data_IF_697653730897
#
_entry.id   IF_697653730897
#
_cell.length_a   1.000
_cell.length_b   1.000
_cell.length_c   1.000
_cell.angle_alpha   90.00
_cell.angle_beta   90.00
_cell.angle_gamma   90.00
#
_symmetry.space_group_name_H-M   'P 1'
#
loop_
_entity.id
_entity.type
_entity.pdbx_description
1 polymer ?
#
# COMPACT_ATOMS: atom_id res chain seq x y z
N UNK A 1 -19.26 8.35 33.99
CA UNK A 1 -20.22 9.26 35.35
C UNK A 1 -21.17 9.36 33.65
N UNK A 2 -22.69 8.97 34.29
CA UNK A 2 -23.81 9.53 33.65
C UNK A 2 -24.72 10.06 34.61
N UNK A 3 -25.95 10.80 34.03
CA UNK A 3 -27.03 11.36 34.89
C UNK A 3 -28.18 10.07 34.99
N UNK A 4 -29.13 10.38 35.57
CA UNK A 4 -30.48 9.76 36.26
C UNK A 4 -31.20 8.77 34.61
N UNK A 5 -30.98 9.26 33.08
CA UNK A 5 -31.18 8.61 31.91
C UNK A 5 -29.94 7.74 31.69
N UNK A 6 -28.71 7.74 32.33
CA UNK A 6 -27.79 6.71 32.02
C UNK A 6 -27.25 7.45 30.90
N UNK A 7 -26.81 8.88 30.93
CA UNK A 7 -26.02 9.13 29.66
C UNK A 7 -25.08 9.98 30.11
N UNK A 8 -23.99 10.17 29.12
CA UNK A 8 -22.78 10.39 29.43
C UNK A 8 -22.48 11.56 29.67
N UNK A 9 -21.59 11.73 30.83
CA UNK A 9 -21.41 13.11 31.48
C UNK A 9 -20.24 13.81 31.84
N UNK A 10 -19.16 12.42 31.69
CA UNK A 10 -18.23 12.83 31.94
C UNK A 10 -17.23 11.34 32.41
N UNK A 11 -15.74 11.39 32.84
CA UNK A 11 -15.37 10.72 33.55
C UNK A 11 -14.93 11.41 34.60
N UNK A 12 -14.32 10.26 35.60
CA UNK A 12 -13.38 10.08 36.60
C UNK A 12 -12.18 9.93 37.24
N UNK A 13 -11.40 10.39 37.18
CA UNK A 13 -9.88 9.79 36.98
C UNK A 13 -9.77 8.91 38.32
N UNK A 14 -9.09 7.75 38.55
CA UNK A 14 -8.78 7.06 39.64
C UNK A 14 -8.06 7.79 40.31
N UNK A 15 -7.12 8.31 39.78
CA UNK A 15 -6.13 9.36 40.23
C UNK A 15 -6.33 10.58 41.18
N UNK A 16 -7.08 11.37 40.49
CA UNK A 16 -8.37 12.44 40.51
C UNK A 16 -8.62 12.05 42.18
N UNK A 17 -9.84 11.17 41.54
CA UNK A 17 -9.84 10.48 43.37
C UNK A 17 -9.56 10.25 44.67
N UNK A 18 -8.39 9.73 43.60
CA UNK A 18 -7.37 9.49 45.31
C UNK A 18 -6.80 10.61 46.22
N UNK A 19 -6.63 11.56 44.96
CA UNK A 19 -5.82 12.74 45.27
C UNK A 19 -6.43 14.02 45.80
N UNK A 20 -7.51 13.62 45.39
CA UNK A 20 -8.49 15.41 45.90
C UNK A 20 -9.23 14.67 46.79
N UNK A 21 -9.22 16.10 48.01
CA UNK A 21 -10.32 15.88 49.30
C UNK A 21 -11.43 15.12 49.88
N UNK A 22 -11.60 14.15 50.23
CA UNK A 22 -13.50 13.83 50.26
C UNK A 22 -13.96 14.10 50.57
N UNK A 23 -13.84 15.88 50.91
CA UNK A 23 -15.05 16.83 50.87
C UNK A 23 -15.46 17.77 49.76
N UNK A 24 -14.29 16.98 48.49
CA UNK A 24 -14.67 17.96 47.43
C UNK A 24 -15.58 17.57 46.44
N UNK A 25 -16.91 18.09 45.96
CA UNK A 25 -17.90 17.18 45.29
C UNK A 25 -17.61 16.48 44.04
N UNK A 26 -18.11 15.26 43.71
CA UNK A 26 -17.47 15.05 42.45
C UNK A 26 -17.49 15.54 41.30
N UNK A 27 -18.55 16.76 41.07
CA UNK A 27 -19.03 17.45 40.13
C UNK A 27 -17.76 18.98 40.06
N UNK A 28 -17.24 18.76 40.52
CA UNK A 28 -15.94 19.66 40.47
C UNK A 28 -14.31 19.15 40.24
N UNK A 29 -14.70 17.85 40.10
CA UNK A 29 -13.60 16.84 39.68
C UNK A 29 -13.65 16.29 38.34
N UNK A 30 -14.49 15.77 38.04
CA UNK A 30 -14.94 14.89 36.97
C UNK A 30 -14.35 15.83 35.32
N UNK A 31 -13.83 15.25 34.65
CA UNK A 31 -13.69 15.69 33.19
C UNK A 31 -15.10 15.96 32.30
N UNK A 32 -15.75 16.72 32.02
CA UNK A 32 -16.48 16.94 31.20
C UNK A 32 -16.42 16.53 29.88
N UNK A 33 -15.33 17.34 29.45
CA UNK A 33 -15.36 17.11 27.48
C UNK A 33 -14.60 15.76 27.42
N UNK A 34 -15.32 14.42 27.17
CA UNK A 34 -14.95 12.86 26.94
C UNK A 34 -15.08 12.86 25.58
N UNK A 35 -14.46 11.90 25.15
CA UNK A 35 -14.28 11.31 23.56
C UNK A 35 -15.26 10.61 23.54
N UNK A 36 -16.00 9.35 23.13
CA UNK A 36 -17.15 8.60 23.40
C UNK A 36 -17.01 8.42 21.64
N UNK A 37 -17.43 6.84 21.27
CA UNK A 37 -18.16 6.19 19.80
C UNK A 37 -19.15 5.66 20.92
N UNK A 38 -20.07 5.66 19.20
CA UNK A 38 -21.42 4.94 19.08
C UNK A 38 -21.49 3.48 19.12
N UNK A 39 -22.11 2.34 19.25
CA UNK A 39 -22.03 1.27 19.50
C UNK A 39 -21.71 0.81 17.55
N UNK A 40 -22.18 1.86 16.75
CA UNK A 40 -22.32 0.94 15.06
C UNK A 40 -21.20 1.83 14.79
N UNK A 41 -20.02 2.28 15.40
CA UNK A 41 -18.91 2.70 14.85
C UNK A 41 -17.87 1.45 14.67
N UNK A 42 -17.60 1.71 13.45
CA UNK A 42 -16.10 0.83 13.03
C UNK A 42 -15.18 0.67 13.69
N UNK A 43 -14.36 -0.65 14.26
CA UNK A 43 -13.39 -0.72 15.03
C UNK A 43 -12.24 -0.09 14.65
N UNK A 44 -12.12 0.27 13.68
CA UNK A 44 -10.52 0.69 13.05
C UNK A 44 -11.08 1.96 13.30
N UNK A 45 -11.83 2.59 13.24
CA UNK A 45 -12.04 3.76 13.34
C UNK A 45 -11.84 4.41 15.40
N UNK A 46 -12.45 3.34 16.12
CA UNK A 46 -12.19 3.55 17.39
C UNK A 46 -11.16 3.25 17.70
N UNK A 47 -10.08 2.44 17.26
CA UNK A 47 -8.76 2.34 17.45
C UNK A 47 -7.95 3.72 17.18
N UNK A 48 -8.18 4.14 15.40
CA UNK A 48 -7.85 5.41 15.20
C UNK A 48 -7.99 6.49 16.37
N UNK A 49 -9.06 6.72 16.58
CA UNK A 49 -9.33 7.51 18.00
C UNK A 49 -8.75 7.38 19.28
N UNK A 50 -8.65 6.53 19.49
CA UNK A 50 -7.70 5.97 20.65
C UNK A 50 -6.42 6.08 20.77
N UNK A 51 -5.80 5.37 19.87
CA UNK A 51 -4.16 6.22 18.97
C UNK A 51 -4.24 7.95 19.19
N UNK A 52 -5.02 8.68 18.72
CA UNK A 52 -4.71 9.28 18.26
C UNK A 52 -5.08 10.80 19.06
N UNK A 53 -5.79 10.05 20.54
CA UNK A 53 -6.15 10.74 22.20
C UNK A 53 -5.31 10.25 22.88
N UNK A 54 -4.40 8.99 22.65
CA UNK A 54 -3.64 8.30 23.56
C UNK A 54 -4.43 7.86 25.21
N UNK A 55 -5.80 7.04 24.48
CA UNK A 55 -6.46 6.85 25.53
C UNK A 55 -6.49 5.12 25.77
N UNK A 56 -6.88 4.90 27.26
CA UNK A 56 -6.54 3.55 27.94
C UNK A 56 -7.85 3.18 27.76
N UNK A 57 -9.14 3.82 27.49
CA UNK A 57 -10.27 3.18 27.40
C UNK A 57 -11.09 4.34 26.69
N UNK A 58 -12.36 3.68 26.14
CA UNK A 58 -13.39 4.86 25.54
C UNK A 58 -14.87 4.14 25.62
N UNK A 59 -15.37 5.29 26.44
CA UNK A 59 -16.82 4.77 26.48
C UNK A 59 -17.97 4.91 25.10
N UNK A 60 -18.35 3.77 25.12
CA UNK A 60 -19.64 3.97 23.90
C UNK A 60 -21.12 4.51 24.60
N UNK A 61 -21.08 4.58 23.56
CA UNK A 61 -22.63 4.91 23.67
C UNK A 61 -24.31 4.70 22.88
N UNK A 62 -24.94 5.06 23.17
CA UNK A 62 -26.22 4.25 22.16
C UNK A 62 -26.37 5.76 21.52
N UNK A 63 -27.82 5.61 20.56
CA UNK A 63 -28.04 7.26 19.97
C UNK A 63 -28.74 7.84 21.12
N UNK A 64 -29.30 7.75 22.05
CA UNK A 64 -29.39 8.95 22.64
C UNK A 64 -28.65 9.15 23.61
N UNK A 65 -27.55 8.70 23.43
CA UNK A 65 -26.31 9.42 24.49
C UNK A 65 -25.90 8.42 25.78
N UNK A 66 -26.61 7.34 26.13
CA UNK A 66 -26.64 6.26 27.52
C UNK A 66 -25.09 5.66 27.06
N UNK A 67 -24.69 5.39 28.21
CA UNK A 67 -23.87 4.44 28.44
C UNK A 67 -24.03 3.40 28.31
N UNK A 68 -23.47 2.43 26.83
CA UNK A 68 -23.32 0.97 27.15
C UNK A 68 -22.44 0.35 27.15
N UNK A 69 -21.00 0.75 27.09
CA UNK A 69 -19.85 0.15 27.77
C UNK A 69 -18.99 0.85 27.61
N UNK A 70 -17.73 0.12 27.34
CA UNK A 70 -16.28 0.78 27.30
C UNK A 70 -15.54 -0.11 26.46
N UNK A 71 -14.75 0.29 25.73
CA UNK A 71 -13.61 -0.60 24.53
C UNK A 71 -12.20 -0.35 25.57
N UNK A 72 -11.41 -0.73 25.81
CA UNK A 72 -10.21 -0.71 26.44
C UNK A 72 -8.81 -1.14 25.45
N UNK A 73 -7.64 -0.41 25.96
CA UNK A 73 -6.80 -0.27 25.13
C UNK A 73 -6.38 -2.19 24.66
N UNK A 74 -6.24 -2.93 25.61
CA UNK A 74 -5.71 -4.35 25.04
C UNK A 74 -7.07 -5.10 23.94
N UNK A 75 -8.02 -4.34 23.81
CA UNK A 75 -9.05 -4.87 22.49
C UNK A 75 -8.65 -4.52 21.71
N UNK A 76 -8.51 -3.16 21.53
CA UNK A 76 -7.63 -2.40 20.14
C UNK A 76 -6.38 -2.72 19.57
N UNK A 77 -5.55 -3.21 20.70
CA UNK A 77 -3.96 -3.88 20.63
C UNK A 77 -4.75 -5.22 19.29
N UNK A 78 -5.38 -5.65 19.59
CA UNK A 78 -5.97 -7.06 19.10
C UNK A 78 -6.51 -6.73 17.58
N UNK A 79 -7.44 -5.68 17.42
CA UNK A 79 -7.94 -4.97 16.09
C UNK A 79 -6.61 -3.75 14.93
N UNK A 80 -6.01 -3.49 15.82
CA UNK A 80 -4.55 -3.20 15.52
C UNK A 80 -4.00 -4.37 14.67
N UNK A 81 -3.70 -5.14 15.29
CA UNK A 81 -2.71 -6.17 14.96
C UNK A 81 -3.43 -6.94 13.81
N UNK A 82 -4.85 -7.27 13.79
CA UNK A 82 -5.90 -8.14 12.93
C UNK A 82 -5.81 -7.15 11.40
N UNK A 83 -5.86 -6.13 11.62
CA UNK A 83 -5.80 -5.02 10.00
C UNK A 83 -4.38 -5.02 9.48
N UNK A 84 -3.48 -5.33 10.77
CA UNK A 84 -2.09 -4.85 9.85
C UNK A 84 -1.74 -6.59 9.34
N UNK A 85 -2.55 -7.40 9.90
CA UNK A 85 -2.05 -9.07 9.21
C UNK A 85 -3.35 -8.82 8.38
N UNK A 86 -4.54 -8.27 7.76
CA UNK A 86 -4.80 -8.56 6.78
C UNK A 86 -4.52 -7.45 5.43
N UNK A 87 -4.30 -5.83 5.99
CA UNK A 87 -3.26 -5.42 5.14
C UNK A 87 -1.95 -5.71 4.48
N UNK A 88 -1.41 -7.08 5.14
CA UNK A 88 -0.32 -7.73 4.52
C UNK A 88 -0.69 -8.92 3.68
N UNK A 89 -1.48 -9.49 4.05
CA UNK A 89 -2.38 -10.54 3.38
C UNK A 89 -2.43 -10.21 1.46
N UNK A 90 -3.50 -8.62 1.53
CA UNK A 90 -3.65 -8.41 0.58
C UNK A 90 -2.67 -7.51 -0.20
N UNK A 91 -1.40 -7.19 0.50
CA UNK A 91 -0.33 -6.38 -0.34
C UNK A 91 0.60 -7.94 -1.17
N UNK A 92 0.54 -9.28 -0.30
CA UNK A 92 0.79 -10.25 -1.07
C UNK A 92 -0.04 -10.88 -2.23
N UNK A 93 -0.97 -10.61 -2.18
CA UNK A 93 -2.34 -10.83 -3.19
C UNK A 93 -3.02 -12.19 -2.71
N UNK A 94 -3.38 -11.98 -1.21
CA UNK A 94 -4.18 -12.60 -0.53
C UNK A 94 -5.66 -12.14 -0.47
N UNK A 95 -6.77 -12.58 -1.25
CA UNK A 95 -7.77 -11.90 -1.16
C UNK A 95 -8.65 -11.85 0.09
N UNK A 96 -8.15 -12.78 1.11
CA UNK A 96 -9.23 -12.99 2.34
C UNK A 96 -8.36 -13.38 3.40
N UNK A 97 -8.35 -13.47 4.62
CA UNK A 97 -7.77 -13.97 6.00
C UNK A 97 -7.85 -15.12 5.99
N UNK A 98 -6.33 -15.62 6.27
CA UNK A 98 -6.16 -17.19 5.93
C UNK A 98 -5.33 -17.34 6.91
N UNK A 99 -5.06 -18.44 7.82
CA UNK A 99 -4.29 -18.68 8.84
C UNK A 99 -3.25 -20.03 8.00
N UNK A 100 -1.95 -20.17 8.46
CA UNK A 100 -1.30 -21.14 7.95
C UNK A 100 -1.88 -22.85 8.04
N UNK A 101 -2.79 -22.57 8.58
CA UNK A 101 -2.98 -24.10 9.07
C UNK A 101 -4.63 -24.10 8.62
N UNK A 102 -4.99 -23.64 7.56
CA UNK A 102 -6.28 -23.37 7.22
C UNK A 102 -6.44 -24.69 6.03
N UNK A 103 -7.91 -24.87 5.73
CA UNK A 103 -7.59 -26.32 4.58
C UNK A 103 -6.89 -25.67 3.59
N UNK A 104 -7.03 -26.68 2.15
CA UNK A 104 -6.38 -26.50 1.04
C UNK A 104 -7.32 -25.35 -0.04
N UNK A 105 -8.55 -25.88 0.48
CA UNK A 105 -9.49 -25.10 -0.38
C UNK A 105 -9.41 -23.53 -0.18
N UNK A 106 -9.50 -23.18 1.17
CA UNK A 106 -9.58 -21.93 1.26
C UNK A 106 -8.38 -20.88 1.19
N UNK A 107 -7.36 -21.50 1.43
CA UNK A 107 -6.00 -21.35 0.51
C UNK A 107 -6.39 -21.22 -0.79
N UNK A 108 -6.71 -21.99 -1.67
CA UNK A 108 -7.03 -22.26 -2.97
C UNK A 108 -7.98 -21.12 -3.63
N UNK A 109 -9.02 -20.26 -2.49
CA UNK A 109 -10.09 -19.61 -2.50
C UNK A 109 -9.51 -18.24 -2.45
N UNK A 110 -8.39 -17.94 -1.40
CA UNK A 110 -7.93 -16.52 -1.37
C UNK A 110 -6.54 -16.24 -2.17
N UNK A 111 -5.76 -17.32 -2.95
CA UNK A 111 -5.27 -17.13 -3.83
C UNK A 111 -5.74 -17.05 -5.11
N UNK A 112 -6.31 -17.79 -5.74
CA UNK A 112 -6.67 -17.81 -6.66
C UNK A 112 -7.48 -16.82 -7.66
N UNK A 113 -8.42 -15.93 -7.02
CA UNK A 113 -8.07 -14.78 -7.82
C UNK A 113 -7.43 -13.66 -8.38
N UNK A 114 -6.23 -13.53 -7.68
CA UNK A 114 -4.96 -12.90 -8.17
C UNK A 114 -4.35 -13.95 -9.20
N UNK A 115 -3.67 -14.78 -9.19
CA UNK A 115 -3.22 -15.65 -9.81
C UNK A 115 -3.77 -15.82 -11.06
N UNK A 116 -5.02 -15.62 -11.37
CA UNK A 116 -6.17 -15.81 -12.83
C UNK A 116 -6.01 -14.14 -13.17
N UNK A 117 -5.66 -13.02 -12.46
CA UNK A 117 -5.76 -11.92 -13.16
C UNK A 117 -4.17 -11.89 -13.40
N UNK A 118 -3.33 -12.48 -12.81
CA UNK A 118 -1.68 -12.69 -13.01
C UNK A 118 -1.47 -13.04 -14.33
N UNK A 119 -2.03 -14.28 -14.61
CA UNK A 119 -2.16 -15.44 -15.51
C UNK A 119 -3.01 -14.76 -17.10
N UNK A 120 -4.16 -13.56 -16.57
CA UNK A 120 -4.43 -12.68 -18.01
C UNK A 120 -3.73 -11.57 -18.31
N UNK A 121 -2.88 -11.05 -17.39
CA UNK A 121 -1.97 -10.17 -17.65
C UNK A 121 -0.75 -10.82 -18.44
N UNK A 122 -0.48 -11.86 -18.03
CA UNK A 122 0.73 -12.45 -19.02
C UNK A 122 0.12 -12.82 -20.60
N UNK A 123 -1.08 -13.07 -20.22
CA UNK A 123 -1.66 -13.15 -21.64
C UNK A 123 -1.49 -12.05 -22.82
N UNK A 124 -1.89 -10.64 -21.97
CA UNK A 124 -1.61 -9.29 -22.57
C UNK A 124 -0.22 -9.03 -22.74
N UNK A 125 0.55 -9.23 -21.87
CA UNK A 125 2.12 -9.30 -22.03
C UNK A 125 2.96 -10.32 -22.93
N UNK A 126 2.06 -11.58 -23.71
CA UNK A 126 2.04 -12.28 -24.89
C UNK A 126 1.94 -11.68 -26.08
N UNK A 127 0.95 -10.74 -26.27
CA UNK A 127 0.26 -9.94 -27.20
C UNK A 127 1.06 -9.04 -27.36
N UNK A 128 1.44 -8.41 -26.39
CA UNK A 128 2.40 -6.97 -26.49
C UNK A 128 3.66 -7.56 -27.29
N UNK A 129 4.31 -8.69 -26.95
CA UNK A 129 5.48 -8.99 -27.30
C UNK A 129 5.34 -9.32 -28.51
N UNK A 130 4.23 -10.07 -29.20
CA UNK A 130 3.53 -10.35 -30.60
C UNK A 130 3.71 -9.20 -31.35
N UNK A 131 3.94 -7.80 -30.81
CA UNK A 131 3.66 -6.82 -31.61
C UNK A 131 5.05 -6.08 -32.30
N UNK A 132 6.14 -6.52 -31.72
CA UNK A 132 7.73 -6.05 -31.88
C UNK A 132 8.22 -7.70 -32.29
N UNK A 133 7.33 -8.63 -32.96
CA UNK A 133 7.38 -9.49 -33.54
C UNK A 133 9.48 -9.42 -34.27
N UNK A 134 9.40 -8.62 -35.45
CA UNK A 134 9.69 -8.12 -36.41
C UNK A 134 11.40 -7.60 -35.99
N UNK A 135 11.24 -6.85 -35.06
CA UNK A 135 12.14 -6.20 -34.23
C UNK A 135 13.17 -7.72 -33.47
N UNK A 136 12.62 -8.12 -33.08
CA UNK A 136 13.36 -9.10 -31.55
C UNK A 136 13.85 -9.88 -33.04
N UNK A 137 13.13 -10.81 -34.26
CA UNK A 137 14.01 -10.97 -35.47
C UNK A 137 15.06 -10.58 -35.41
N UNK A 138 15.49 -9.22 -36.00
CA UNK A 138 16.16 -9.05 -36.16
C UNK A 138 17.37 -8.45 -35.33
N UNK A 139 17.10 -8.39 -33.84
CA UNK A 139 17.89 -7.89 -32.70
C UNK A 139 17.98 -8.74 -31.45
N UNK A 140 17.98 -10.38 -31.78
CA UNK A 140 17.57 -11.26 -30.93
C UNK A 140 17.91 -11.29 -29.09
N UNK A 141 18.54 -10.36 -29.24
CA UNK A 141 19.65 -9.45 -28.33
C UNK A 141 18.88 -8.66 -27.00
N UNK A 142 17.94 -8.43 -27.81
CA UNK A 142 17.13 -7.79 -26.92
C UNK A 142 16.18 -8.53 -26.66
N UNK A 143 15.73 -9.46 -26.44
CA UNK A 143 14.84 -10.54 -26.42
C UNK A 143 15.28 -11.29 -25.08
N UNK A 144 16.69 -11.21 -24.90
CA UNK A 144 16.96 -11.79 -23.85
C UNK A 144 16.79 -11.04 -22.45
N UNK A 145 16.90 -9.70 -22.81
CA UNK A 145 16.64 -8.68 -21.58
C UNK A 145 15.68 -8.43 -21.01
N UNK A 146 14.05 -8.72 -21.59
CA UNK A 146 12.70 -8.87 -21.61
C UNK A 146 12.82 -9.02 -19.98
N UNK A 147 13.21 -10.43 -19.72
CA UNK A 147 12.93 -10.82 -18.22
C UNK A 147 12.94 -9.89 -17.14
N UNK A 148 14.61 -9.18 -17.54
CA UNK A 148 15.32 -8.61 -16.75
C UNK A 148 14.19 -6.63 -16.65
N UNK A 149 13.97 -6.27 -17.65
CA UNK A 149 13.50 -5.01 -18.14
C UNK A 149 11.85 -4.91 -16.84
N UNK A 150 11.03 -6.70 -17.42
CA UNK A 150 10.07 -6.77 -16.31
C UNK A 150 10.10 -6.52 -15.22
N UNK A 151 11.14 -7.60 -14.51
CA UNK A 151 11.32 -7.57 -13.00
C UNK A 151 11.47 -6.16 -12.68
N UNK A 152 12.31 -5.28 -12.78
CA UNK A 152 12.03 -4.40 -12.79
C UNK A 152 11.44 -3.44 -12.57
N UNK A 153 10.70 -2.88 -13.91
CA UNK A 153 9.34 -2.35 -13.88
C UNK A 153 8.59 -2.64 -12.31
N UNK A 154 8.38 -4.18 -12.23
CA UNK A 154 7.77 -4.69 -11.37
C UNK A 154 7.71 -4.40 -10.15
N UNK A 155 9.06 -4.24 -9.58
CA UNK A 155 9.84 -4.46 -8.10
C UNK A 155 9.61 -2.72 -8.04
N UNK A 156 9.76 -1.73 -9.30
CA UNK A 156 10.08 -0.50 -9.04
C UNK A 156 8.38 0.13 -8.76
N UNK A 157 7.80 -0.36 -9.38
CA UNK A 157 6.20 -0.14 -9.08
C UNK A 157 5.71 -0.58 -7.52
N UNK A 158 6.05 -1.87 -7.43
CA UNK A 158 6.02 -2.15 -5.76
C UNK A 158 6.15 -1.69 -4.67
N UNK A 159 7.64 -1.31 -4.93
CA UNK A 159 8.05 -0.41 -3.63
C UNK A 159 7.40 0.85 -3.64
N UNK A 160 7.70 1.94 -5.00
CA UNK A 160 6.87 2.85 -4.70
C UNK A 160 5.50 2.91 -4.12
N UNK A 161 4.14 1.64 -4.75
CA UNK A 161 3.25 1.34 -3.84
C UNK A 161 3.33 1.42 -2.48
N UNK A 162 4.07 0.71 -1.64
CA UNK A 162 3.86 -0.12 -0.55
C UNK A 162 4.34 1.52 -0.13
N UNK A 163 5.38 2.57 -0.06
CA UNK A 163 5.38 3.61 0.44
C UNK A 163 4.15 4.05 0.77
N UNK A 164 3.47 4.39 -0.36
CA UNK A 164 2.24 5.21 -0.55
C UNK A 164 1.12 4.51 0.46
N UNK A 165 1.28 3.35 0.03
CA UNK A 165 0.05 2.56 1.18
C UNK A 165 0.07 2.67 2.55
N UNK A 166 1.59 2.23 2.86
CA UNK A 166 1.63 2.59 4.19
C UNK A 166 1.60 4.20 5.04
N UNK A 167 1.65 5.13 3.72
CA UNK A 167 1.81 6.57 3.77
C UNK A 167 0.17 6.67 4.24
N UNK A 168 -1.07 6.28 3.73
CA UNK A 168 -2.15 6.25 3.37
C UNK A 168 -2.81 5.54 4.97
N UNK A 169 -2.03 4.43 5.55
CA UNK A 169 -2.86 3.55 6.48
C UNK A 169 -2.12 4.55 7.75
N UNK A 170 -0.51 5.26 7.71
CA UNK A 170 -0.91 6.10 9.30
C UNK A 170 -1.22 7.36 9.08
N UNK A 171 -1.84 8.02 7.97
CA UNK A 171 -1.95 9.42 7.76
C UNK A 171 -0.94 10.44 7.88
N UNK A 172 -0.19 9.96 7.45
CA UNK A 172 1.61 10.37 7.26
C UNK A 172 1.71 11.42 6.12
N UNK A 173 0.77 11.28 5.11
CA UNK A 173 0.73 12.05 3.66
C UNK A 173 0.35 12.87 3.87
N UNK A 174 1.40 14.01 4.22
CA UNK A 174 1.30 15.35 3.56
C UNK A 174 2.05 16.12 2.34
N UNK A 175 1.10 17.13 1.85
CA UNK A 175 1.19 18.01 0.47
C UNK A 175 0.47 17.75 -0.40
N UNK A 176 0.95 18.11 -1.27
CA UNK A 176 0.41 18.07 -2.78
C UNK A 176 0.81 16.57 -3.48
N UNK A 177 -0.56 16.25 -4.62
CA UNK A 177 -0.29 14.85 -4.92
C UNK A 177 1.12 15.37 -6.07
N UNK A 178 1.14 16.86 -6.33
CA UNK A 178 2.15 16.81 -8.00
C UNK A 178 3.79 17.30 -7.37
N UNK A 179 3.71 17.49 -5.88
CA UNK A 179 4.82 17.59 -5.50
C UNK A 179 5.25 15.95 -4.80
N UNK A 180 4.33 14.70 -4.60
CA UNK A 180 4.50 13.62 -4.42
C UNK A 180 5.04 13.32 -5.93
N UNK A 181 4.55 13.35 -6.88
CA UNK A 181 4.97 12.85 -7.98
C UNK A 181 5.99 13.62 -8.48
N UNK A 182 6.62 14.39 -8.45
CA UNK A 182 7.89 15.29 -8.60
C UNK A 182 9.02 14.60 -7.33
N UNK A 183 8.91 14.55 -6.53
CA UNK A 183 9.38 13.66 -5.73
C UNK A 183 9.51 12.00 -6.14
N UNK A 184 8.83 11.39 -6.36
CA UNK A 184 8.84 9.95 -7.22
C UNK A 184 9.90 10.32 -8.19
N UNK A 185 9.61 11.33 -9.35
CA UNK A 185 10.60 11.31 -10.20
C UNK A 185 12.03 11.53 -10.57
N UNK A 186 11.91 12.12 -9.22
CA UNK A 186 13.51 12.52 -8.91
C UNK A 186 13.89 11.62 -8.18
N UNK A 187 13.46 10.86 -7.41
CA UNK A 187 13.85 9.41 -6.86
C UNK A 187 14.39 8.60 -7.92
N UNK A 188 13.10 8.01 -9.06
CA UNK A 188 13.52 7.18 -10.07
C UNK A 188 14.44 7.59 -11.22
N UNK A 189 15.13 8.77 -11.18
CA UNK A 189 15.56 9.52 -11.99
C UNK A 189 17.02 8.82 -11.31
N UNK A 190 17.51 9.34 -10.03
CA UNK A 190 18.76 8.96 -9.07
C UNK A 190 18.45 7.27 -9.52
N UNK A 191 17.62 6.29 -8.56
CA UNK A 191 18.23 4.92 -8.61
C UNK A 191 18.55 4.17 -10.28
N UNK A 192 17.53 5.27 -10.77
CA UNK A 192 17.21 4.47 -12.64
C UNK A 192 18.78 5.04 -13.01
N UNK A 193 19.36 6.10 -12.65
CA UNK A 193 20.50 6.09 -13.31
C UNK A 193 21.92 5.42 -13.12
N UNK A 194 21.86 4.88 -11.53
CA UNK A 194 22.38 4.15 -10.94
C UNK A 194 22.45 3.03 -11.49
N UNK A 195 21.14 2.02 -11.63
CA UNK A 195 21.05 0.94 -12.43
C UNK A 195 21.50 0.71 -14.06
N UNK A 196 21.13 2.28 -14.33
CA UNK A 196 21.47 2.45 -16.03
C UNK A 196 22.87 2.03 -15.46
N UNK A 197 24.01 2.74 -14.84
CA UNK A 197 25.39 2.49 -15.14
C UNK A 197 25.68 0.95 -14.98
N UNK A 198 24.92 0.40 -14.00
CA UNK A 198 25.51 -0.92 -13.32
C UNK A 198 25.20 -2.38 -14.64
N UNK A 199 23.70 -1.44 -15.46
CA UNK A 199 23.43 -2.32 -16.41
C UNK A 199 24.08 -2.05 -17.61
N UNK A 200 24.42 -1.22 -18.01
CA UNK A 200 25.25 -0.71 -19.09
C UNK A 200 26.58 -1.57 -18.88
N UNK A 201 27.32 -1.67 -18.07
CA UNK A 201 28.69 -1.74 -17.57
C UNK A 201 28.48 -3.36 -17.81
N UNK A 202 27.78 -3.57 -16.75
CA UNK A 202 27.39 -5.42 -16.66
C UNK A 202 27.12 -5.76 -18.25
N UNK A 203 26.05 -5.09 -19.08
CA UNK A 203 26.05 -5.92 -20.78
C UNK A 203 27.03 -6.21 -21.48
N UNK A 204 27.93 -4.71 -21.68
CA UNK A 204 29.25 -4.52 -22.19
C UNK A 204 30.28 -5.52 -21.79
N UNK A 205 30.77 -5.72 -20.40
CA UNK A 205 31.87 -6.32 -19.76
C UNK A 205 31.96 -7.96 -19.60
N UNK A 206 30.50 -8.18 -19.12
CA UNK A 206 29.93 -9.46 -18.74
C UNK A 206 29.42 -10.79 -19.61
N UNK A 207 28.50 -9.89 -20.45
CA UNK A 207 28.05 -9.98 -21.61
C UNK A 207 28.03 -10.01 -22.79
N UNK A 208 29.37 -9.09 -23.20
CA UNK A 208 29.82 -8.73 -24.80
C UNK A 208 28.71 -7.95 -25.45
N UNK A 209 27.41 -7.28 -25.30
CA UNK A 209 26.80 -6.35 -25.70
C UNK A 209 27.19 -5.37 -26.68
N UNK A 210 26.50 -5.65 -27.75
CA UNK A 210 27.35 -4.67 -28.18
C UNK A 210 26.22 -2.67 -28.27
N UNK A 211 27.38 -2.17 -28.23
CA UNK A 211 26.78 -0.66 -27.67
C UNK A 211 26.17 -0.12 -27.78
N UNK A 212 24.92 -0.18 -29.23
CA UNK A 212 24.09 0.20 -29.19
C UNK A 212 23.07 -0.61 -28.78
N UNK A 213 23.07 -1.80 -28.45
CA UNK A 213 21.77 -2.78 -27.83
C UNK A 213 21.93 -2.09 -26.44
N UNK A 214 23.35 -2.05 -25.76
CA UNK A 214 24.21 -1.63 -24.36
C UNK A 214 22.86 -0.60 -24.08
N UNK A 215 23.28 0.76 -25.25
CA UNK A 215 22.70 2.26 -24.67
C UNK A 215 20.74 2.05 -24.89
N UNK A 216 20.49 0.59 -25.72
CA UNK A 216 18.80 0.97 -25.64
C UNK A 216 18.10 0.36 -24.53
N UNK A 217 18.91 -0.92 -23.73
CA UNK A 217 18.29 -1.42 -22.89
C UNK A 217 18.80 -0.71 -21.68
N UNK A 218 19.43 0.14 -21.66
CA UNK A 218 20.30 1.35 -20.45
C UNK A 218 18.69 2.52 -20.27
N UNK A 219 18.18 2.86 -21.46
CA UNK A 219 17.65 4.08 -22.11
C UNK A 219 16.37 3.68 -21.57
N UNK A 220 15.88 2.35 -21.70
CA UNK A 220 14.72 1.14 -21.62
C UNK A 220 14.26 1.36 -20.44
N UNK A 221 15.47 0.72 -19.78
CA UNK A 221 15.31 0.03 -18.09
C UNK A 221 14.95 1.59 -17.13
N UNK A 222 15.67 2.79 -17.73
CA UNK A 222 15.66 4.17 -17.20
C UNK A 222 14.12 4.52 -17.20
N UNK A 223 13.74 4.47 -18.33
CA UNK A 223 11.93 4.97 -18.91
C UNK A 223 10.93 4.12 -18.10
N UNK A 224 11.49 2.80 -17.53
CA UNK A 224 10.35 1.80 -17.47
C UNK A 224 10.61 2.04 -16.01
N UNK A 225 11.71 2.35 -14.79
CA UNK A 225 11.56 2.50 -13.75
C UNK A 225 10.59 3.37 -13.51
N UNK A 226 10.76 4.97 -14.13
CA UNK A 226 10.06 6.27 -14.01
C UNK A 226 9.19 5.82 -14.26
N UNK A 227 8.35 5.37 -15.16
CA UNK A 227 6.62 5.33 -15.42
C UNK A 227 6.45 4.43 -14.53
N UNK A 228 7.29 2.85 -13.96
CA UNK A 228 6.69 2.21 -13.08
C UNK A 228 6.03 2.93 -12.21
N UNK A 229 7.40 3.16 -11.32
CA UNK A 229 7.25 3.87 -9.87
C UNK A 229 6.26 5.09 -9.98
N UNK A 230 6.16 5.87 -11.03
CA UNK A 230 4.80 7.06 -11.37
C UNK A 230 3.03 6.08 -11.35
N UNK A 231 3.62 5.03 -11.54
CA UNK A 231 2.06 4.18 -11.55
C UNK A 231 1.83 3.63 -10.46
N UNK A 232 3.13 3.40 -9.36
CA UNK A 232 2.84 2.85 -8.20
C UNK A 232 2.66 3.73 -7.26
N UNK A 233 2.97 4.99 -7.47
CA UNK A 233 2.83 6.10 -6.34
C UNK A 233 1.44 6.34 -7.05
N UNK A 234 0.92 6.47 -8.11
CA UNK A 234 -0.57 7.02 -8.30
C UNK A 234 -1.73 6.61 -8.48
N UNK A 235 -1.53 4.61 -8.40
CA UNK A 235 -2.58 4.07 -8.63
C UNK A 235 -3.25 4.29 -7.11
N UNK A 236 -2.25 4.06 -5.67
CA UNK A 236 -3.15 3.69 -4.51
C UNK A 236 -3.95 4.96 -4.25
N UNK A 237 -2.73 5.73 -4.19
CA UNK A 237 -3.98 7.61 -4.00
C UNK A 237 -5.07 7.58 -5.26
N UNK A 238 -5.08 7.29 -6.10
CA UNK A 238 -6.70 7.28 -7.21
C UNK A 238 -7.65 6.34 -6.28
N UNK A 239 -7.02 5.14 -5.74
CA UNK A 239 -8.32 4.13 -5.39
C UNK A 239 -8.37 4.70 -3.99
N UNK A 240 -7.32 5.61 -3.04
CA UNK A 240 -7.94 6.25 -2.02
C UNK A 240 -9.08 6.79 -1.91
N UNK A 241 -8.54 7.77 -2.89
CA UNK A 241 -10.12 9.09 -3.76
C UNK A 241 -11.22 8.34 -3.98
N UNK A 242 -11.30 7.40 -4.13
CA UNK A 242 -12.79 6.71 -4.48
C UNK A 242 -13.31 5.77 -3.49
N UNK A 243 -12.73 5.82 -2.35
CA UNK A 243 -12.93 5.01 -1.76
C UNK A 243 -12.76 3.44 -1.42
N UNK A 244 -11.65 3.15 -2.32
CA UNK A 244 -11.63 1.71 -2.97
C UNK A 244 -9.86 1.64 -1.57
N UNK A 245 -9.96 0.47 -1.25
CA UNK A 245 -8.49 -0.17 -0.40
C UNK A 245 -7.39 0.10 -1.11
N UNK A 246 -6.84 1.08 -0.73
CA UNK A 246 -5.63 1.18 -1.81
C UNK A 246 -4.42 -0.27 -1.48
N UNK A 247 -4.67 -0.81 -0.24
CA UNK A 247 -3.44 -1.87 -0.38
C UNK A 247 -3.96 -3.08 -1.25
N UNK A 248 -5.44 -2.96 -1.91
CA UNK A 248 -5.53 -3.94 -3.17
C UNK A 248 -4.67 -3.28 -4.39
N UNK A 249 -4.30 -2.65 -4.85
CA UNK A 249 -3.24 -1.49 -5.67
C UNK A 249 -1.91 -2.07 -5.43
N UNK A 250 -1.47 -2.83 -4.39
CA UNK A 250 0.00 -3.35 -4.35
C UNK A 250 0.12 -5.00 -4.94
N UNK A 251 1.51 -5.11 -5.21
CA UNK A 251 1.34 -6.95 -5.17
C UNK A 251 0.94 -7.25 -6.38
N UNK A 252 0.40 -8.39 -6.52
CA UNK A 252 0.35 -8.59 -8.03
C UNK A 252 -0.69 -7.40 -9.23
N UNK A 253 -1.04 -6.83 -8.70
CA UNK A 253 -1.69 -5.61 -9.48
C UNK A 253 -0.86 -4.98 -10.13
N UNK A 254 -0.29 -4.25 -9.49
CA UNK A 254 1.08 -3.45 -9.69
C UNK A 254 2.45 -4.07 -10.52
N UNK A 255 2.73 -5.07 -10.02
CA UNK A 255 3.64 -6.15 -10.85
C UNK A 255 3.27 -6.46 -12.52
N UNK A 256 2.12 -6.92 -12.14
CA UNK A 256 1.32 -7.62 -13.68
C UNK A 256 0.63 -6.29 -14.57
N UNK A 257 0.33 -5.00 -14.19
CA UNK A 257 0.63 -3.83 -15.00
C UNK A 257 1.75 -3.32 -15.14
N UNK A 258 2.42 -3.12 -14.60
CA UNK A 258 3.87 -2.72 -14.73
C UNK A 258 4.77 -3.78 -15.39
N UNK A 259 4.56 -5.09 -16.22
CA UNK A 259 4.97 -6.15 -16.77
C UNK A 259 5.09 -6.24 -18.03
N UNK A 260 3.71 -5.59 -18.23
CA UNK A 260 2.86 -5.25 -19.83
C UNK A 260 3.45 -3.68 -19.81
N UNK A 261 3.34 -2.56 -19.36
CA UNK A 261 3.68 -1.16 -19.51
C UNK A 261 5.23 -1.30 -20.09
N UNK A 262 6.18 -2.41 -19.24
CA UNK A 262 7.27 -2.20 -19.18
C UNK A 262 7.93 -2.94 -20.34
N UNK A 263 7.27 -3.84 -20.66
CA UNK A 263 7.49 -4.87 -22.18
C UNK A 263 7.01 -3.70 -23.04
N UNK A 264 6.03 -2.93 -23.26
CA UNK A 264 5.86 -1.65 -24.40
C UNK A 264 6.57 -0.98 -24.28
N UNK A 265 7.27 -0.27 -23.17
CA UNK A 265 8.20 0.67 -23.39
C UNK A 265 9.43 0.57 -23.97
N UNK A 266 9.93 -0.64 -23.27
CA UNK A 266 11.34 -1.33 -23.82
C UNK A 266 10.98 -1.42 -25.26
N UNK A 267 10.37 -1.96 -25.87
CA UNK A 267 10.75 -2.63 -27.31
C UNK A 267 10.02 -1.11 -28.25
N UNK A 268 8.94 -0.72 -27.71
CA UNK A 268 8.99 0.58 -28.25
C UNK A 268 10.24 1.54 -28.53
N UNK A 269 10.97 1.80 -27.09
CA UNK A 269 12.22 2.40 -27.32
C UNK A 269 13.41 2.17 -28.10
N UNK A 270 13.42 0.52 -28.37
CA UNK A 270 14.22 -0.43 -29.02
C UNK A 270 13.72 0.36 -30.62
N UNK A 271 12.17 0.24 -30.81
CA UNK A 271 12.55 -0.03 -32.26
C UNK A 271 12.50 2.01 -32.84
N UNK A 272 12.41 2.67 -31.77
CA UNK A 272 12.87 3.98 -32.26
C UNK A 272 13.79 4.34 -32.48
N UNK A 273 15.16 3.06 -31.68
CA UNK A 273 16.18 3.80 -31.76
C UNK A 273 17.34 2.92 -33.41
N UNK A 274 16.79 1.73 -33.06
CA UNK A 274 17.25 0.91 -34.28
C UNK A 274 16.46 1.35 -35.54
#
# INVERSE_FOLDING_TARGET
MVDDEDRLKGRLSLKDLLTTSSRTPINDVYIRKLNSVKVDTEDVEVARIMQKYDLEAIPVVDELGRLVGRITIDDIVDVIKDEADEDYQLAAGISKDVEADDSILEHTKARLPWLVLALLGGFISVKVLGLFEGAMLEHRNLFFFTPLIAAMAGNAGVQSSAIIVQGLANNSLSGSLFNRLVKEVALSLLNGLILAAILFIGSHFLLNVNYIIGVIITVALMSVIIIASLIGTFVPLLLNKFGIDPALATGPFITTSNDICGILIYFSIAKLIL
#
